data_IF_670250536830
#
_entry.id   IF_670250536830
#
_cell.length_a   1.000
_cell.length_b   1.000
_cell.length_c   1.000
_cell.angle_alpha   90.00
_cell.angle_beta   90.00
_cell.angle_gamma   90.00
#
_symmetry.space_group_name_H-M   'P 1'
#
loop_
_entity.id
_entity.type
_entity.pdbx_description
1 polymer ?
#
# COMPACT_ATOMS: atom_id res chain seq x y z
N UNK A 1 10.83 36.09 13.79
CA UNK A 1 10.36 34.93 13.23
C UNK A 1 11.24 33.92 12.52
N UNK A 2 10.90 32.70 12.98
CA UNK A 2 12.11 32.16 12.28
C UNK A 2 11.22 31.55 10.65
N UNK A 3 12.22 31.73 9.54
CA UNK A 3 11.35 31.47 8.25
C UNK A 3 11.52 29.47 8.57
N UNK A 4 10.25 29.14 8.17
CA UNK A 4 9.49 27.80 8.12
C UNK A 4 10.35 27.46 6.53
N UNK A 5 10.63 26.37 7.14
CA UNK A 5 11.53 25.72 5.66
C UNK A 5 10.70 25.49 4.20
N UNK A 6 11.08 26.48 3.71
CA UNK A 6 11.00 26.82 2.16
C UNK A 6 10.88 25.11 1.14
N UNK A 7 11.58 24.45 1.57
CA UNK A 7 11.33 23.09 0.57
C UNK A 7 10.66 22.06 0.87
N UNK A 8 9.69 22.28 1.81
CA UNK A 8 8.24 21.48 2.10
C UNK A 8 7.23 21.14 1.44
N UNK A 9 7.14 19.50 0.52
CA UNK A 9 6.09 19.70 -0.41
C UNK A 9 4.67 20.41 -0.35
N UNK A 10 3.83 20.63 -0.46
CA UNK A 10 2.48 21.42 -0.32
C UNK A 10 2.25 19.99 0.32
N UNK A 11 1.95 18.56 -0.46
CA UNK A 11 1.61 17.12 0.29
C UNK A 11 1.92 17.05 1.73
N UNK A 12 3.21 17.30 2.42
CA UNK A 12 3.85 17.19 3.45
C UNK A 12 3.29 18.35 4.44
N UNK A 13 2.78 19.29 4.27
CA UNK A 13 2.52 20.75 4.80
C UNK A 13 1.06 19.89 5.14
N UNK A 14 0.16 19.83 4.29
CA UNK A 14 -1.26 18.91 4.71
C UNK A 14 -1.53 18.18 5.14
N UNK A 15 0.16 17.20 5.06
CA UNK A 15 -0.31 16.07 5.71
C UNK A 15 -0.15 16.49 7.29
N UNK A 16 1.01 17.33 7.76
CA UNK A 16 1.27 17.45 9.05
C UNK A 16 -0.05 18.33 9.40
N UNK A 17 -0.65 19.19 8.73
CA UNK A 17 -1.75 19.44 9.57
C UNK A 17 -3.40 18.89 9.26
N UNK A 18 -3.06 17.51 9.07
CA UNK A 18 -4.41 16.43 9.31
C UNK A 18 -5.36 16.79 8.20
N UNK A 19 -5.37 18.16 7.08
CA UNK A 19 -6.35 18.77 6.35
C UNK A 19 -6.03 18.08 5.07
N UNK A 20 -5.51 17.01 4.78
CA UNK A 20 -5.24 16.56 3.33
C UNK A 20 -6.70 16.13 2.34
N UNK A 21 -7.55 15.11 2.88
CA UNK A 21 -8.64 14.48 2.64
C UNK A 21 -9.36 15.63 1.97
N UNK A 22 -9.82 16.75 3.25
CA UNK A 22 -10.58 17.73 3.02
C UNK A 22 -10.02 18.69 1.98
N UNK A 23 -8.55 19.13 1.48
CA UNK A 23 -8.29 19.93 0.58
C UNK A 23 -8.28 18.97 -0.93
N UNK A 24 -8.11 17.70 -0.40
CA UNK A 24 -8.00 16.86 -1.96
C UNK A 24 -9.83 17.02 -2.54
N UNK A 25 -10.71 16.45 -1.42
CA UNK A 25 -12.32 16.90 -1.92
C UNK A 25 -12.66 18.31 -2.33
N UNK A 26 -11.89 19.71 -2.11
CA UNK A 26 -12.21 20.52 -2.29
C UNK A 26 -11.47 21.06 -4.18
N UNK A 27 -10.18 20.01 -4.24
CA UNK A 27 -9.68 20.36 -5.23
C UNK A 27 -10.11 19.68 -6.13
N UNK A 28 -10.83 18.72 -6.36
CA UNK A 28 -10.67 17.05 -7.51
C UNK A 28 -12.12 17.23 -7.07
N UNK A 29 -12.78 17.02 -6.15
CA UNK A 29 -14.51 16.82 -6.16
C UNK A 29 -15.62 18.07 -6.44
N UNK A 30 -15.04 18.80 -5.62
CA UNK A 30 -15.64 20.32 -5.62
C UNK A 30 -14.81 20.73 -6.92
N UNK A 31 -13.89 20.58 -7.66
CA UNK A 31 -12.98 21.61 -8.16
C UNK A 31 -12.95 22.73 -8.14
N UNK A 32 -12.69 23.06 -7.18
CA UNK A 32 -12.73 25.22 -6.42
C UNK A 32 -11.39 25.86 -7.11
N UNK A 33 -11.71 26.60 -7.59
CA UNK A 33 -10.82 27.52 -8.10
C UNK A 33 -9.14 27.64 -7.65
N UNK A 34 -8.05 28.07 -8.33
CA UNK A 34 -7.00 27.76 -7.51
C UNK A 34 -6.72 29.21 -6.30
N UNK A 35 -7.20 30.84 -6.88
CA UNK A 35 -8.32 31.42 -5.68
C UNK A 35 -8.36 30.92 -3.99
N UNK A 36 -9.52 30.35 -4.47
CA UNK A 36 -10.42 30.32 -3.72
C UNK A 36 -9.91 28.93 -2.58
N UNK A 37 -9.02 27.89 -3.23
CA UNK A 37 -7.45 26.96 -2.54
C UNK A 37 -6.28 27.66 -1.98
N UNK A 38 -6.13 28.86 -2.39
CA UNK A 38 -4.94 29.35 -2.05
C UNK A 38 -5.67 30.13 -0.34
N UNK A 39 -6.96 30.91 -0.34
CA UNK A 39 -7.57 31.19 0.63
C UNK A 39 -7.85 30.72 1.78
N UNK A 40 -8.01 29.24 1.09
CA UNK A 40 -8.53 27.57 2.15
C UNK A 40 -7.31 27.56 3.09
N UNK A 41 -6.13 27.40 2.24
CA UNK A 41 -4.50 26.91 2.63
C UNK A 41 -4.56 28.04 3.41
N UNK A 42 -4.39 29.43 3.65
CA UNK A 42 -4.54 30.22 4.58
C UNK A 42 -5.18 30.64 5.65
N UNK A 43 -6.65 30.03 5.23
CA UNK A 43 -7.59 29.39 6.93
C UNK A 43 -6.49 28.45 7.68
N UNK A 44 -6.13 27.29 6.91
CA UNK A 44 -5.06 26.57 8.06
C UNK A 44 -4.18 26.33 8.07
N UNK A 45 -3.46 27.95 8.07
CA UNK A 45 -1.94 28.65 8.23
C UNK A 45 -1.04 27.62 7.04
N UNK A 46 -1.17 27.41 5.94
CA UNK A 46 -0.36 26.48 5.07
C UNK A 46 -0.17 27.86 3.97
N UNK A 47 0.93 27.99 4.00
CA UNK A 47 1.38 29.20 2.82
C UNK A 47 1.67 28.43 1.30
N UNK A 48 1.17 28.76 0.58
CA UNK A 48 1.01 28.06 -1.05
C UNK A 48 1.37 29.09 -1.99
N UNK A 49 1.43 28.71 -3.37
CA UNK A 49 1.53 29.48 -4.16
C UNK A 49 0.50 28.54 -5.59
N UNK A 50 0.38 29.88 -6.21
CA UNK A 50 -0.66 28.56 -8.04
C UNK A 50 0.32 27.62 -8.61
N UNK A 51 1.44 27.86 -8.44
CA UNK A 51 2.82 27.03 -9.17
C UNK A 51 2.56 25.94 -8.24
N UNK A 52 3.14 25.58 -7.28
CA UNK A 52 2.71 24.66 -5.83
C UNK A 52 1.48 23.96 -6.28
N UNK A 53 0.24 24.64 -6.27
CA UNK A 53 -1.11 23.90 -6.50
C UNK A 53 -1.47 23.20 -7.93
N UNK A 54 -0.71 23.74 -8.88
CA UNK A 54 -0.36 23.14 -10.12
C UNK A 54 0.52 21.77 -10.04
N UNK A 55 1.26 21.91 -9.58
CA UNK A 55 2.10 21.27 -9.44
C UNK A 55 1.61 19.53 -8.66
N UNK A 56 0.65 20.02 -7.44
CA UNK A 56 0.25 19.42 -6.48
C UNK A 56 -1.14 18.21 -7.85
N UNK A 57 -2.19 19.07 -7.63
CA UNK A 57 -2.91 18.46 -9.00
C UNK A 57 -2.44 17.69 -9.99
N UNK A 58 -1.77 18.02 -10.87
CA UNK A 58 -0.94 17.56 -11.34
C UNK A 58 -0.19 15.59 -11.18
N UNK A 59 0.45 15.99 -9.81
CA UNK A 59 0.89 14.79 -9.12
C UNK A 59 0.03 13.92 -8.80
N UNK A 60 -1.18 14.62 -7.66
CA UNK A 60 -2.24 13.99 -6.93
C UNK A 60 -3.54 13.75 -7.64
N UNK A 61 -3.94 14.12 -8.75
CA UNK A 61 -5.13 13.73 -9.72
C UNK A 61 -4.71 12.08 -9.91
N UNK A 62 -4.09 11.51 -10.38
CA UNK A 62 -4.15 10.36 -10.46
C UNK A 62 -4.56 9.65 -9.21
N UNK A 63 -3.91 9.49 -8.02
CA UNK A 63 -3.63 8.85 -6.85
C UNK A 63 -5.08 9.23 -6.64
N UNK A 64 -5.75 10.58 -6.15
CA UNK A 64 -7.04 10.56 -5.86
C UNK A 64 -8.01 9.81 -6.34
N UNK A 65 -7.62 9.63 -7.72
CA UNK A 65 -9.26 9.29 -8.60
C UNK A 65 -9.07 7.67 -8.44
N UNK A 66 -8.26 6.96 -7.65
CA UNK A 66 -7.72 5.71 -7.60
C UNK A 66 -8.10 5.39 -6.13
N UNK A 67 -7.99 6.56 -4.91
CA UNK A 67 -8.42 6.03 -3.56
C UNK A 67 -10.12 6.41 -3.86
N UNK A 68 -10.55 7.51 -4.44
CA UNK A 68 -11.85 7.51 -4.48
C UNK A 68 -12.40 6.34 -4.87
N UNK A 69 -12.04 5.26 -6.00
CA UNK A 69 -12.83 4.46 -6.60
C UNK A 69 -12.57 3.53 -5.89
N UNK A 70 -11.75 3.30 -5.10
CA UNK A 70 -11.59 2.17 -4.47
C UNK A 70 -12.51 2.44 -3.30
N UNK A 71 -12.75 3.96 -2.74
CA UNK A 71 -13.68 3.83 -1.72
C UNK A 71 -15.09 3.44 -1.71
N UNK A 72 -15.71 3.85 -2.97
CA UNK A 72 -16.46 3.84 -3.85
C UNK A 72 -16.91 2.30 -4.13
N UNK A 73 -16.01 1.73 -4.53
CA UNK A 73 -15.87 0.29 -4.74
C UNK A 73 -16.16 -0.70 -3.29
N UNK A 74 -15.71 -0.32 -2.66
CA UNK A 74 -15.87 -0.68 -0.90
C UNK A 74 -17.18 -0.59 -0.43
N UNK A 75 -17.45 0.12 -0.40
CA UNK A 75 -18.74 1.21 0.19
C UNK A 75 -19.71 0.37 -0.97
N UNK A 76 -19.65 0.30 -1.75
CA UNK A 76 -20.98 -0.54 -2.61
C UNK A 76 -21.07 -1.89 -2.39
N UNK A 77 -19.68 -2.50 -1.90
CA UNK A 77 -19.80 -4.07 -2.28
C UNK A 77 -20.14 -4.35 -0.74
N UNK A 78 -19.74 -3.74 0.44
CA UNK A 78 -20.16 -3.80 2.11
C UNK A 78 -21.45 -3.40 1.95
N UNK A 79 -22.58 -2.70 1.00
CA UNK A 79 -23.47 -2.26 1.33
C UNK A 79 -24.51 -3.20 0.71
N UNK A 80 -24.13 -3.79 -1.09
CA UNK A 80 -25.03 -4.12 -1.61
C UNK A 80 -24.64 -5.79 -2.32
N UNK A 81 -23.15 -5.49 -2.08
CA UNK A 81 -22.36 -7.34 -3.01
C UNK A 81 -23.25 -8.15 -1.89
N UNK A 82 -23.38 -8.08 -0.82
CA UNK A 82 -23.98 -9.71 -0.28
C UNK A 82 -24.90 -10.20 -0.91
N UNK A 83 -26.03 -9.41 -1.52
CA UNK A 83 -27.26 -9.91 -2.70
C UNK A 83 -26.57 -10.28 -3.68
N UNK A 84 -25.17 -10.32 -4.28
CA UNK A 84 -24.98 -10.39 -6.04
C UNK A 84 -24.40 -11.81 -6.11
N UNK A 85 -24.43 -11.99 -7.24
CA UNK A 85 -23.72 -13.17 -7.35
C UNK A 85 -21.96 -13.23 -7.68
N UNK A 86 -21.13 -13.85 -7.54
CA UNK A 86 -19.80 -12.99 -7.83
C UNK A 86 -19.23 -12.52 -8.71
N UNK A 87 -20.23 -13.24 -10.06
CA UNK A 87 -19.65 -12.75 -11.71
C UNK A 87 -20.34 -11.19 -11.60
N UNK A 88 -21.47 -11.14 -11.06
CA UNK A 88 -22.21 -10.18 -11.52
C UNK A 88 -22.09 -8.43 -10.28
N UNK A 89 -21.21 -9.28 -9.31
CA UNK A 89 -20.21 -8.38 -8.06
C UNK A 89 -18.93 -7.59 -8.47
N UNK A 90 -18.34 -8.80 -9.18
CA UNK A 90 -16.91 -8.19 -9.88
C UNK A 90 -17.22 -7.31 -11.66
N UNK A 91 -18.27 -7.16 -11.78
CA UNK A 91 -18.81 -6.67 -13.33
C UNK A 91 -19.17 -5.40 -12.79
N UNK A 92 -19.92 -4.92 -11.84
CA UNK A 92 -20.37 -3.78 -11.12
C UNK A 92 -19.52 -3.23 -10.18
N UNK A 93 -18.67 -3.90 -9.53
CA UNK A 93 -17.46 -3.05 -8.94
C UNK A 93 -16.48 -2.62 -9.30
N UNK A 94 -15.88 -2.75 -10.81
CA UNK A 94 -15.95 -2.85 -11.98
C UNK A 94 -15.45 -1.71 -13.16
N UNK A 95 -17.16 -1.38 -13.05
CA UNK A 95 -17.62 -0.60 -13.40
C UNK A 95 -17.76 0.73 -12.53
N UNK A 96 -17.91 0.65 -11.29
CA UNK A 96 -17.95 1.43 -10.48
C UNK A 96 -16.50 2.55 -9.95
N UNK A 97 -15.56 1.40 -9.98
CA UNK A 97 -14.31 1.74 -10.20
C UNK A 97 -14.00 2.94 -11.15
N UNK A 98 -13.91 1.93 -12.28
CA UNK A 98 -13.94 2.78 -13.87
C UNK A 98 -14.67 4.10 -14.03
N UNK A 99 -16.24 4.17 -13.15
CA UNK A 99 -16.87 5.63 -13.44
C UNK A 99 -15.73 6.39 -11.89
N UNK A 100 -15.71 5.81 -11.10
CA UNK A 100 -15.50 7.07 -9.98
C UNK A 100 -13.62 7.19 -10.02
N UNK A 101 -12.75 6.23 -10.99
CA UNK A 101 -11.84 6.96 -11.61
C UNK A 101 -11.66 8.04 -12.17
N UNK A 102 -12.68 8.42 -12.55
CA UNK A 102 -12.98 9.80 -13.90
C UNK A 102 -13.29 9.93 -15.14
N UNK A 103 -14.49 10.29 -15.51
CA UNK A 103 -14.99 10.04 -17.04
C UNK A 103 -13.46 11.14 -17.80
N UNK A 104 -12.67 11.79 -17.52
CA UNK A 104 -11.74 11.90 -17.87
C UNK A 104 -10.13 11.10 -18.01
N UNK A 105 -10.05 10.22 -17.05
CA UNK A 105 -8.93 9.41 -17.16
C UNK A 105 -8.63 8.72 -18.32
N UNK A 106 -8.03 8.20 -19.14
CA UNK A 106 -7.99 6.91 -20.46
C UNK A 106 -8.71 5.90 -19.44
N UNK A 107 -9.48 5.07 -20.16
CA UNK A 107 -9.86 3.81 -19.45
C UNK A 107 -8.67 2.87 -19.40
N UNK A 108 -7.82 3.15 -20.29
CA UNK A 108 -6.41 2.56 -20.52
C UNK A 108 -5.30 2.79 -19.07
N UNK A 109 -5.69 4.06 -18.71
CA UNK A 109 -4.78 4.56 -17.47
C UNK A 109 -5.52 3.74 -16.40
N UNK A 110 -6.90 3.94 -16.18
CA UNK A 110 -7.49 3.24 -14.90
C UNK A 110 -7.19 1.55 -14.83
N UNK A 111 -7.05 0.66 -16.07
CA UNK A 111 -6.85 -0.17 -16.24
C UNK A 111 -5.29 -0.77 -15.90
N UNK A 112 -4.15 0.18 -15.95
CA UNK A 112 -3.21 0.05 -16.03
C UNK A 112 -2.72 -0.05 -14.48
N UNK A 113 -3.60 1.18 -13.61
CA UNK A 113 -3.32 1.28 -12.06
C UNK A 113 -4.02 0.20 -11.67
N UNK A 114 -4.53 -0.52 -11.79
CA UNK A 114 -5.39 -1.64 -11.42
C UNK A 114 -4.33 -2.63 -11.59
N UNK A 115 -3.65 -2.88 -12.79
CA UNK A 115 -2.88 -4.29 -12.73
C UNK A 115 -2.00 -3.63 -11.85
N UNK A 116 -1.23 -2.36 -11.95
CA UNK A 116 0.03 -2.28 -10.90
C UNK A 116 -0.40 -2.99 -9.45
N UNK A 117 -1.80 -2.15 -8.95
CA UNK A 117 -2.14 -2.69 -7.53
C UNK A 117 -2.30 -4.14 -7.42
N UNK A 118 -2.72 -5.00 -8.18
CA UNK A 118 -2.70 -6.22 -8.08
C UNK A 118 -1.07 -7.08 -8.36
N UNK A 119 -0.17 -6.32 -8.87
CA UNK A 119 1.03 -6.84 -8.83
C UNK A 119 1.84 -5.88 -7.85
N UNK A 120 1.10 -5.40 -6.58
CA UNK A 120 1.71 -4.66 -5.56
C UNK A 120 1.16 -5.76 -4.56
N UNK A 121 0.09 -6.52 -5.00
CA UNK A 121 -0.63 -6.96 -3.89
C UNK A 121 0.25 -8.25 -4.26
N UNK A 122 0.71 -8.74 -5.04
CA UNK A 122 1.20 -10.37 -5.65
C UNK A 122 2.78 -9.83 -4.59
N UNK A 123 3.27 -8.96 -5.04
CA UNK A 123 4.65 -8.73 -3.91
C UNK A 123 4.33 -8.77 -2.82
N UNK A 124 3.65 -7.82 -2.47
CA UNK A 124 3.38 -8.32 -0.81
C UNK A 124 3.02 -9.77 -0.41
N UNK A 125 2.46 -10.15 -1.10
CA UNK A 125 2.36 -11.69 -0.81
C UNK A 125 3.16 -12.85 -1.07
N UNK A 126 3.89 -12.27 -2.03
CA UNK A 126 5.66 -12.94 -2.40
C UNK A 126 6.94 -12.81 -1.21
N UNK A 127 6.77 -11.28 -1.04
CA UNK A 127 7.44 -11.14 0.85
C UNK A 127 7.66 -11.35 1.35
N UNK A 128 5.94 -11.43 1.66
CA UNK A 128 5.57 -12.68 3.31
C UNK A 128 6.21 -13.93 2.95
N UNK A 129 5.94 -14.74 1.86
CA UNK A 129 5.91 -16.35 1.50
C UNK A 129 7.38 -16.07 1.37
N UNK A 130 8.37 -15.10 1.16
CA UNK A 130 9.86 -15.00 1.10
C UNK A 130 10.54 -15.48 2.55
N UNK A 131 10.04 -14.33 3.38
CA UNK A 131 10.45 -14.21 4.47
C UNK A 131 10.19 -15.50 5.62
N UNK A 132 8.99 -15.98 5.06
CA UNK A 132 8.32 -17.51 5.94
C UNK A 132 9.45 -18.65 5.43
N UNK A 133 10.08 -18.43 4.41
CA UNK A 133 10.84 -19.25 3.83
C UNK A 133 12.16 -19.29 4.24
N UNK A 134 12.78 -17.92 4.44
CA UNK A 134 13.85 -17.57 5.61
C UNK A 134 14.01 -18.09 6.30
N UNK A 135 12.66 -17.86 7.45
CA UNK A 135 12.63 -18.24 8.68
C UNK A 135 13.02 -19.96 9.09
N UNK A 136 11.97 -20.60 7.59
CA UNK A 136 12.66 -21.82 7.70
C UNK A 136 13.84 -22.52 7.33
N UNK A 137 14.76 -21.76 6.39
CA UNK A 137 15.66 -22.08 6.24
C UNK A 137 16.93 -21.45 7.03
N UNK A 138 17.02 -20.67 7.63
CA UNK A 138 17.80 -20.32 9.26
C UNK A 138 17.54 -21.72 10.31
N UNK A 139 15.87 -22.22 10.59
CA UNK A 139 15.42 -23.07 11.38
C UNK A 139 16.41 -24.50 11.06
N UNK A 140 16.70 -24.88 9.47
CA UNK A 140 16.89 -25.92 9.39
C UNK A 140 18.58 -25.83 9.30
N UNK A 141 19.60 -24.38 9.00
CA UNK A 141 20.60 -24.21 8.82
C UNK A 141 21.38 -24.59 10.46
N UNK A 142 20.37 -24.51 11.61
CA UNK A 142 20.51 -24.03 12.61
C UNK A 142 20.25 -25.77 13.15
N UNK A 143 19.53 -26.27 12.83
CA UNK A 143 19.15 -28.16 13.02
C UNK A 143 20.52 -28.64 12.24
N UNK A 144 20.89 -29.12 11.15
CA UNK A 144 22.08 -28.93 10.53
C UNK A 144 23.05 -28.92 11.27
N UNK A 145 23.46 -27.44 11.84
CA UNK A 145 24.74 -26.82 12.27
C UNK A 145 24.72 -27.95 14.01
N UNK A 146 23.66 -27.87 14.54
CA UNK A 146 24.04 -28.98 15.59
C UNK A 146 23.42 -30.02 15.54
N UNK A 147 23.02 -30.83 14.60
CA UNK A 147 23.66 -32.14 14.07
C UNK A 147 24.84 -32.42 13.39
N UNK A 148 25.58 -31.54 12.78
CA UNK A 148 27.04 -31.62 12.53
C UNK A 148 27.96 -31.94 13.30
N UNK A 149 27.65 -30.81 14.83
CA UNK A 149 28.80 -30.29 15.48
C UNK A 149 28.55 -31.66 16.61
N UNK A 150 27.29 -32.33 16.86
CA UNK A 150 27.47 -33.69 17.43
C UNK A 150 27.60 -35.02 16.78
N UNK A 151 27.85 -34.88 15.59
CA UNK A 151 28.40 -35.95 15.17
C UNK A 151 30.13 -35.69 14.65
N UNK A 152 30.61 -34.69 14.83
CA UNK A 152 31.82 -34.31 14.81
C UNK A 152 32.65 -34.07 16.05
N UNK A 153 31.55 -34.04 17.09
CA UNK A 153 32.10 -34.53 18.72
C UNK A 153 33.07 -35.77 18.68
N UNK A 154 34.20 -35.62 19.29
CA UNK A 154 35.30 -36.56 20.17
C UNK A 154 34.64 -37.50 20.99
N UNK A 155 33.65 -37.02 21.96
CA UNK A 155 33.23 -37.03 23.37
C UNK A 155 32.09 -37.69 23.82
N UNK A 156 31.26 -38.22 22.57
CA UNK A 156 30.32 -38.92 22.30
C UNK A 156 30.54 -40.06 21.29
N UNK A 157 30.15 -40.88 22.13
CA UNK A 157 29.85 -42.49 21.18
C UNK A 157 28.90 -42.48 19.63
N UNK A 158 29.13 -43.69 18.99
CA UNK A 158 28.41 -43.48 17.78
C UNK A 158 26.97 -43.25 17.46
N UNK A 159 26.49 -44.31 18.80
CA UNK A 159 25.35 -44.45 19.11
C UNK A 159 24.58 -43.31 19.34
N UNK A 160 25.51 -42.74 20.67
CA UNK A 160 24.63 -41.52 21.28
C UNK A 160 24.99 -40.16 19.89
N UNK A 161 25.86 -39.62 18.89
CA UNK A 161 25.75 -39.31 17.92
C UNK A 161 24.25 -39.27 16.90
N UNK A 162 23.79 -40.49 16.82
CA UNK A 162 22.92 -41.13 16.05
C UNK A 162 21.14 -40.78 17.16
N UNK A 163 21.76 -41.13 18.10
CA UNK A 163 20.35 -40.29 19.12
C UNK A 163 20.24 -39.41 18.61
N UNK A 164 21.30 -38.23 19.30
CA UNK A 164 21.05 -36.74 18.79
C UNK A 164 20.42 -36.38 17.58
N UNK A 165 20.99 -37.16 16.85
CA UNK A 165 20.67 -36.81 15.06
C UNK A 165 19.02 -36.88 15.05
N UNK A 166 18.85 -38.02 15.83
CA UNK A 166 17.37 -38.55 15.44
C UNK A 166 16.48 -36.96 15.97
N UNK A 167 17.01 -37.05 17.61
CA UNK A 167 15.92 -35.75 18.28
C UNK A 167 16.26 -34.52 17.69
N UNK A 168 17.33 -34.17 16.78
CA UNK A 168 17.04 -32.88 16.09
C UNK A 168 16.04 -32.92 14.72
N UNK A 169 15.91 -33.65 14.21
CA UNK A 169 15.26 -34.15 13.17
C UNK A 169 13.48 -35.10 13.53
N UNK A 170 13.40 -35.29 14.77
CA UNK A 170 12.23 -35.99 15.10
C UNK A 170 11.75 -37.54 14.42
N UNK A 171 13.26 -38.24 14.24
CA UNK A 171 12.79 -39.70 13.76
C UNK A 171 12.88 -40.49 14.97
#
# INVERSE_FOLDING_TARGET
MPAQDTNESLLSRLQKAEVQDEFEALMFDQKMHYTDLLEQLEKWSISSSLGALSRYKASRGGPWAMERAMRQEREFLEGHGADMDEATRKLVAMRIFQDAASPETSTKDVLRMREQEIQMAKLKQDAVKLEQAERKLALLESKVGTAKEAMESAELTDEEKVARWKQVFGR
#
